data_IF_269126192683
#
_entry.id   IF_269126192683
#
_cell.length_a   1.000
_cell.length_b   1.000
_cell.length_c   1.000
_cell.angle_alpha   90.00
_cell.angle_beta   90.00
_cell.angle_gamma   90.00
#
_symmetry.space_group_name_H-M   'P 1'
#
loop_
_entity.id
_entity.type
_entity.pdbx_description
1 polymer ?
#
# COMPACT_ATOMS: atom_id res chain seq x y z
N UNK A 1 -12.45 -5.76 -21.34
CA UNK A 1 -11.83 -6.16 -19.95
C UNK A 1 -10.41 -5.80 -19.72
N UNK A 2 -9.61 -5.84 -18.27
CA UNK A 2 -7.96 -6.13 -18.65
C UNK A 2 -7.91 -7.56 -18.25
N UNK A 3 -6.81 -8.28 -18.95
CA UNK A 3 -6.26 -9.36 -18.92
C UNK A 3 -5.47 -9.52 -17.39
N UNK A 4 -5.78 -10.94 -16.96
CA UNK A 4 -4.69 -10.81 -15.12
C UNK A 4 -3.46 -10.06 -15.65
N UNK A 5 -2.49 -9.97 -16.21
CA UNK A 5 -1.57 -9.03 -16.42
C UNK A 5 -1.70 -8.00 -16.56
N UNK A 6 -2.60 -7.43 -17.60
CA UNK A 6 -2.76 -5.88 -17.16
C UNK A 6 -3.37 -5.59 -15.71
N UNK A 7 -4.14 -6.17 -15.06
CA UNK A 7 -5.19 -5.64 -13.63
C UNK A 7 -3.61 -5.54 -12.77
N UNK A 8 -2.41 -6.50 -12.70
CA UNK A 8 -1.63 -6.90 -12.16
C UNK A 8 -0.46 -5.61 -12.32
N UNK A 9 -0.26 -5.24 -13.34
CA UNK A 9 0.52 -4.15 -13.71
C UNK A 9 -0.24 -2.70 -13.44
N UNK A 10 -1.44 -2.47 -13.30
CA UNK A 10 -2.83 -1.70 -12.87
C UNK A 10 -3.09 -1.84 -11.57
N UNK A 11 -1.97 -2.00 -10.66
CA UNK A 11 -2.65 -2.07 -9.18
C UNK A 11 -2.30 -0.91 -9.05
N UNK A 12 -3.82 -0.97 -7.92
CA UNK A 12 -3.53 0.67 -7.28
C UNK A 12 -2.45 0.51 -6.16
N UNK A 13 -2.47 2.18 -5.51
CA UNK A 13 -1.43 2.17 -3.95
C UNK A 13 -2.21 1.15 -2.95
N UNK A 14 -3.25 1.30 -2.67
CA UNK A 14 -4.20 -0.04 -1.87
C UNK A 14 -3.60 -1.33 -2.48
N UNK A 15 -3.57 -1.54 -3.43
CA UNK A 15 -3.49 -3.65 -4.00
C UNK A 15 -2.05 -3.64 -3.26
N UNK A 16 -1.11 -2.90 -3.88
CA UNK A 16 0.34 -3.05 -3.50
C UNK A 16 0.91 -3.30 -2.55
N UNK A 17 1.51 -4.38 -1.95
CA UNK A 17 2.46 -4.45 -1.08
C UNK A 17 3.23 -3.58 -0.41
N UNK A 18 2.71 -2.93 0.99
CA UNK A 18 3.96 -1.60 1.58
C UNK A 18 5.21 -2.37 2.16
N UNK A 19 5.19 -3.59 2.40
CA UNK A 19 6.76 -4.26 2.59
C UNK A 19 7.65 -4.53 1.38
N UNK A 20 7.08 -4.65 -0.08
CA UNK A 20 7.13 -4.12 -1.59
C UNK A 20 8.11 -2.91 -1.69
N UNK A 21 7.05 -1.44 -1.11
CA UNK A 21 7.73 -0.29 -1.17
C UNK A 21 8.86 -0.10 -0.24
N UNK A 22 9.02 -0.44 0.70
CA UNK A 22 9.67 -0.47 1.87
C UNK A 22 11.25 -1.07 1.16
N UNK A 23 10.94 -2.38 0.92
CA UNK A 23 11.83 -3.18 0.31
C UNK A 23 12.75 -2.17 -1.12
N UNK A 24 12.33 -1.34 -1.86
CA UNK A 24 12.62 -1.00 -2.76
C UNK A 24 13.12 0.54 -2.51
N UNK A 25 12.38 1.08 -1.30
CA UNK A 25 12.49 2.46 -0.82
C UNK A 25 14.55 2.44 -0.46
N UNK A 26 14.57 1.19 0.53
CA UNK A 26 16.02 0.93 1.07
C UNK A 26 17.14 0.86 -0.22
N UNK A 27 16.49 -0.37 -1.13
CA UNK A 27 17.49 -0.78 -2.51
C UNK A 27 17.81 0.57 -2.58
N UNK A 28 17.21 1.55 -3.39
CA UNK A 28 17.38 2.96 -3.83
C UNK A 28 18.09 3.78 -2.88
N UNK A 29 18.10 3.89 -1.42
CA UNK A 29 18.80 4.33 -0.36
C UNK A 29 20.13 4.84 -0.87
N UNK A 30 20.73 3.18 -1.09
CA UNK A 30 22.32 3.68 -1.55
C UNK A 30 22.98 4.38 -2.17
N UNK A 31 22.04 4.90 -3.20
CA UNK A 31 22.15 6.23 -4.11
C UNK A 31 21.97 7.28 -4.09
N UNK A 32 21.14 7.52 -2.39
CA UNK A 32 20.41 8.69 -2.44
C UNK A 32 21.25 8.78 -0.56
N UNK A 33 22.61 10.54 -1.45
CA UNK A 33 23.02 10.53 -0.41
C UNK A 33 21.66 11.32 1.19
N UNK A 34 20.80 12.07 0.60
CA UNK A 34 19.60 12.29 2.05
C UNK A 34 18.72 11.45 2.30
N UNK A 35 17.47 11.44 2.07
CA UNK A 35 16.40 10.88 2.21
C UNK A 35 15.43 10.79 1.51
N UNK A 36 14.20 9.91 1.31
CA UNK A 36 13.42 9.86 0.47
C UNK A 36 12.06 10.07 1.54
N UNK A 37 10.89 10.48 1.04
CA UNK A 37 9.30 10.80 1.08
C UNK A 37 9.00 9.26 0.95
N UNK A 38 8.97 8.85 1.71
CA UNK A 38 8.39 7.19 1.66
C UNK A 38 6.66 7.29 2.34
N UNK A 39 5.32 7.75 1.78
CA UNK A 39 4.04 7.14 2.07
C UNK A 39 3.63 5.81 2.02
N UNK A 40 2.99 5.75 3.47
CA UNK A 40 2.47 4.03 2.98
C UNK A 40 0.94 4.40 3.05
N UNK A 41 0.02 2.82 2.54
CA UNK A 41 -1.19 2.53 2.33
C UNK A 41 -1.78 1.40 3.45
N UNK A 42 -1.76 2.44 4.67
CA UNK A 42 -2.32 1.21 5.87
C UNK A 42 -4.25 0.85 5.78
N UNK A 43 -4.44 -0.52 5.70
CA UNK A 43 -5.99 -0.59 5.79
C UNK A 43 -6.59 -0.63 7.50
N UNK A 44 -7.54 0.35 7.50
CA UNK A 44 -7.62 0.47 9.06
C UNK A 44 -7.86 -0.71 10.23
N UNK A 45 -8.24 -1.74 9.39
CA UNK A 45 -8.07 -3.19 10.33
C UNK A 45 -7.23 -3.77 9.96
N UNK A 46 -5.45 -3.07 9.85
CA UNK A 46 -4.65 -3.68 9.65
C UNK A 46 -4.29 -3.83 11.32
N UNK A 47 -3.76 -4.62 12.14
CA UNK A 47 -3.34 -5.09 13.37
C UNK A 47 -2.13 -3.96 13.81
N UNK A 48 -2.28 -3.05 14.90
CA UNK A 48 -1.10 -2.50 15.00
C UNK A 48 0.37 -3.12 15.24
N UNK A 49 0.30 -4.38 15.74
CA UNK A 49 1.45 -5.06 15.39
C UNK A 49 1.80 -5.22 14.54
N UNK A 50 1.08 -5.50 12.91
CA UNK A 50 1.81 -5.97 12.08
C UNK A 50 2.36 -4.35 11.44
N UNK A 51 1.44 -3.10 11.88
CA UNK A 51 1.96 -1.76 11.60
C UNK A 51 3.36 -1.50 12.05
N UNK A 52 3.74 -1.46 13.67
CA UNK A 52 4.92 -1.48 14.14
C UNK A 52 5.82 -2.69 13.34
N UNK A 53 5.77 -3.79 12.68
CA UNK A 53 6.69 -4.82 12.46
C UNK A 53 7.04 -4.08 11.45
N UNK A 54 6.21 -3.29 10.34
CA UNK A 54 6.42 -2.93 9.38
C UNK A 54 7.02 -1.72 9.11
N UNK A 55 7.46 -0.76 10.45
CA UNK A 55 7.79 0.04 10.54
C UNK A 55 9.22 -0.09 11.15
N UNK A 56 9.60 -1.08 12.27
CA UNK A 56 10.69 -1.73 12.39
C UNK A 56 11.88 -2.30 11.45
N UNK A 57 11.13 -3.06 10.09
CA UNK A 57 11.81 -3.77 9.20
C UNK A 57 12.47 -2.44 8.34
N UNK A 58 11.64 -1.15 7.54
CA UNK A 58 11.97 -0.38 7.61
C UNK A 58 12.75 0.66 7.66
N UNK A 59 13.25 0.45 9.57
CA UNK A 59 14.32 1.17 10.14
C UNK A 59 15.55 -0.52 10.18
N UNK A 60 15.35 -1.66 10.35
CA UNK A 60 15.97 -2.42 9.99
C UNK A 60 17.41 -2.75 8.42
N UNK A 61 16.54 -2.07 7.19
CA UNK A 61 16.49 -2.12 6.45
C UNK A 61 17.67 -1.01 5.89
N UNK A 62 17.33 0.12 6.79
CA UNK A 62 18.34 1.66 6.38
C UNK A 62 17.62 2.79 5.72
N UNK A 63 16.14 2.44 6.38
CA UNK A 63 15.16 3.68 5.70
C UNK A 63 15.51 4.96 5.95
N UNK A 64 15.35 5.70 5.83
CA UNK A 64 15.85 7.14 7.41
C UNK A 64 15.01 7.92 7.44
N UNK A 65 13.27 7.85 6.88
CA UNK A 65 12.39 8.34 7.14
C UNK A 65 11.57 7.25 6.86
N UNK A 66 10.12 7.67 7.43
CA UNK A 66 8.64 7.90 6.61
C UNK A 66 8.01 8.84 6.76
N UNK A 67 6.85 9.34 6.20
CA UNK A 67 6.49 10.85 6.02
C UNK A 67 4.94 10.61 6.07
N UNK A 68 3.76 10.03 5.15
CA UNK A 68 2.02 9.46 6.13
C UNK A 68 1.82 8.34 5.89
N UNK A 69 1.17 8.02 6.64
CA UNK A 69 0.19 6.59 6.45
C UNK A 69 -1.00 7.33 6.50
N UNK A 70 -1.53 7.27 5.22
CA UNK A 70 -2.71 7.10 4.40
C UNK A 70 -3.45 5.51 5.23
N UNK A 71 -4.45 5.95 5.18
CA UNK A 71 -6.08 4.64 5.53
C UNK A 71 -6.44 5.31 4.25
N UNK A 72 -7.03 4.00 4.08
CA UNK A 72 -8.47 3.31 2.79
C UNK A 72 -9.52 4.40 3.58
N UNK A 73 -10.46 4.85 2.95
CA UNK A 73 -11.76 5.55 3.42
C UNK A 73 -13.02 4.08 3.38
N UNK A 74 -13.11 4.25 4.43
CA UNK A 74 -13.93 2.36 5.32
C UNK A 74 -15.22 2.51 3.83
N UNK A 75 -15.81 4.22 3.81
CA UNK A 75 -17.42 4.44 3.13
C UNK A 75 -16.79 3.78 1.30
N UNK A 76 -15.71 4.81 0.66
CA UNK A 76 -15.27 4.05 -0.52
C UNK A 76 -15.34 2.46 -0.64
N UNK A 77 -14.22 2.04 0.60
CA UNK A 77 -14.59 0.27 0.23
C UNK A 77 -15.45 -0.32 0.67
N UNK A 78 -16.60 0.05 1.42
CA UNK A 78 -18.23 -0.27 1.32
C UNK A 78 -18.60 -0.14 0.19
N UNK A 79 -18.84 1.05 -0.40
CA UNK A 79 -19.03 0.96 -1.69
C UNK A 79 -18.59 0.04 -2.63
N UNK A 80 -17.17 -0.10 -2.34
CA UNK A 80 -17.50 -1.29 -3.74
C UNK A 80 -17.39 -2.36 -3.48
N UNK A 81 -17.26 -2.72 -2.57
CA UNK A 81 -17.99 -3.88 -2.18
C UNK A 81 -19.40 -4.17 -2.14
N UNK A 82 -19.84 -3.26 -2.06
CA UNK A 82 -21.66 -3.39 -2.42
C UNK A 82 -22.03 -2.71 -3.82
N UNK A 83 -20.86 -2.80 -4.31
CA UNK A 83 -21.09 -2.54 -6.08
C UNK A 83 -20.99 -4.05 -6.34
N UNK A 84 -19.73 -4.40 -5.85
CA UNK A 84 -19.52 -6.03 -6.42
C UNK A 84 -20.44 -6.76 -6.19
N UNK A 85 -20.99 -6.43 -5.39
CA UNK A 85 -21.80 -7.53 -5.08
C UNK A 85 -23.08 -7.58 -5.60
N UNK A 86 -23.62 -6.55 -5.59
CA UNK A 86 -24.86 -6.43 -6.63
C UNK A 86 -25.09 -6.21 -8.04
N UNK A 87 -24.79 -7.94 -8.49
CA UNK A 87 -25.04 -7.98 -9.41
C UNK A 87 -26.67 -7.57 -10.64
N UNK A 88 -27.56 -6.75 -10.12
CA UNK A 88 -28.98 -6.89 -10.30
C UNK A 88 -29.53 -6.04 -11.29
N UNK A 89 -28.23 -5.11 -11.69
CA UNK A 89 -28.45 -3.80 -12.66
C UNK A 89 -27.42 -4.04 -13.91
N UNK A 90 -25.91 -4.91 -14.08
CA UNK A 90 -24.98 -4.95 -14.91
C UNK A 90 -25.95 -5.54 -16.25
N UNK A 91 -26.58 -4.91 -17.37
CA UNK A 91 -27.24 -5.32 -18.29
C UNK A 91 -26.56 -4.37 -19.59
#
# INVERSE_FOLDING_TARGET
>A
FLSDEERDTFKTFSEISQMTLVQQAAQRQAYIDQGQSLNLMIHPETPVRDINLLLLRAAEMGVKSLYYQYSVNAAQEFNRELLLSCRVCEA
#
